data_IF_747746340755
#
_entry.id   IF_747746340755
#
_cell.length_a   1.000
_cell.length_b   1.000
_cell.length_c   1.000
_cell.angle_alpha   90.00
_cell.angle_beta   90.00
_cell.angle_gamma   90.00
#
_symmetry.space_group_name_H-M   'P 1'
#
loop_
_entity.id
_entity.type
_entity.pdbx_description
1 polymer ?
#
# COMPACT_ATOMS: atom_id res chain seq x y z
N UNK A 1 -8.12 -22.98 -15.16
CA UNK A 1 -7.49 -23.87 -16.54
C UNK A 1 -8.44 -23.06 -17.53
N UNK A 2 -8.76 -22.00 -17.95
CA UNK A 2 -9.18 -21.55 -18.88
C UNK A 2 -8.50 -20.89 -19.66
N UNK A 3 -7.60 -20.48 -19.33
CA UNK A 3 -6.46 -19.53 -20.06
C UNK A 3 -6.27 -20.52 -21.68
N UNK A 4 -5.99 -21.99 -21.93
CA UNK A 4 -5.73 -22.76 -23.12
C UNK A 4 -7.14 -22.13 -24.48
N UNK A 5 -8.76 -21.90 -23.57
CA UNK A 5 -9.50 -21.11 -24.61
C UNK A 5 -9.09 -20.38 -25.77
N UNK A 6 -8.09 -19.72 -25.40
CA UNK A 6 -8.19 -18.52 -26.40
C UNK A 6 -7.18 -18.43 -27.25
N UNK A 7 -5.84 -19.13 -27.28
CA UNK A 7 -4.42 -19.44 -27.52
C UNK A 7 -4.54 -18.89 -29.54
N UNK A 8 -5.62 -19.84 -29.89
CA UNK A 8 -5.97 -19.61 -31.63
C UNK A 8 -6.34 -18.07 -31.82
N UNK A 9 -6.78 -17.48 -31.38
CA UNK A 9 -7.53 -16.16 -31.70
C UNK A 9 -6.33 -15.44 -31.36
N UNK A 10 -5.68 -15.62 -30.70
CA UNK A 10 -4.15 -14.64 -30.83
C UNK A 10 -3.31 -14.99 -31.55
N UNK A 11 -3.10 -15.80 -31.79
CA UNK A 11 -2.05 -16.41 -32.71
C UNK A 11 -2.27 -15.91 -34.08
N UNK A 12 -3.55 -15.92 -34.79
CA UNK A 12 -4.51 -15.02 -35.57
C UNK A 12 -4.11 -13.86 -35.85
N UNK A 13 -4.68 -13.16 -34.24
CA UNK A 13 -4.59 -11.81 -34.03
C UNK A 13 -2.80 -11.35 -34.37
N UNK A 14 -1.98 -11.82 -34.32
CA UNK A 14 -0.53 -11.57 -34.45
C UNK A 14 -0.23 -11.99 -35.82
N UNK A 15 -0.65 -12.81 -36.29
CA UNK A 15 -0.26 -13.14 -37.81
C UNK A 15 -0.96 -12.14 -38.60
N UNK A 16 -1.96 -11.54 -38.46
CA UNK A 16 -2.93 -10.44 -38.72
C UNK A 16 -2.01 -9.04 -38.75
N UNK A 17 -1.21 -8.74 -37.78
CA UNK A 17 -0.65 -7.65 -37.57
C UNK A 17 0.54 -7.74 -37.99
N UNK A 18 0.93 -8.77 -38.40
CA UNK A 18 2.43 -9.20 -39.17
C UNK A 18 2.12 -9.25 -40.68
N UNK A 19 1.05 -9.24 -40.71
CA UNK A 19 0.55 -9.23 -42.83
C UNK A 19 1.02 -10.75 -42.88
N UNK A 20 1.31 -11.73 -42.18
CA UNK A 20 1.09 -13.34 -42.70
C UNK A 20 0.14 -13.57 -43.17
N UNK A 21 0.58 -14.42 -44.46
CA UNK A 21 -0.50 -15.38 -45.09
C UNK A 21 -0.73 -16.57 -43.79
N UNK A 22 -1.72 -17.21 -43.76
CA UNK A 22 -2.32 -18.27 -43.32
C UNK A 22 -1.29 -19.60 -43.49
N UNK A 23 -1.77 -19.93 -45.13
CA UNK A 23 -0.52 -20.49 -45.85
C UNK A 23 0.58 -20.83 -45.27
N UNK A 24 1.69 -19.27 -45.26
CA UNK A 24 2.77 -19.29 -45.43
C UNK A 24 3.68 -19.66 -43.80
N UNK A 25 2.44 -19.50 -42.72
CA UNK A 25 2.85 -19.71 -41.53
C UNK A 25 2.90 -20.99 -40.87
N UNK A 26 1.80 -21.82 -41.74
CA UNK A 26 1.43 -23.10 -41.62
C UNK A 26 2.77 -24.12 -42.13
N UNK A 27 3.09 -23.44 -43.14
CA UNK A 27 4.49 -24.34 -44.21
C UNK A 27 5.86 -23.96 -42.91
N UNK A 28 5.72 -23.03 -42.42
CA UNK A 28 7.05 -22.30 -41.57
C UNK A 28 7.32 -23.14 -40.49
N UNK A 29 5.75 -23.58 -39.96
CA UNK A 29 5.70 -24.46 -39.17
C UNK A 29 5.63 -25.81 -38.91
N UNK A 30 5.47 -26.20 -39.66
CA UNK A 30 5.36 -27.60 -41.12
C UNK A 30 4.07 -28.63 -40.73
N UNK A 31 3.04 -27.56 -40.31
CA UNK A 31 1.39 -28.16 -40.22
C UNK A 31 1.09 -27.93 -41.71
N UNK A 32 -0.28 -28.48 -41.85
CA UNK A 32 -1.02 -28.07 -43.05
C UNK A 32 -1.83 -26.83 -42.48
N UNK A 33 -2.01 -25.71 -43.50
CA UNK A 33 -3.30 -24.84 -43.25
C UNK A 33 -4.24 -25.03 -42.94
N UNK A 34 -5.05 -26.23 -42.97
CA UNK A 34 -6.27 -26.55 -42.67
C UNK A 34 -6.52 -26.81 -41.07
N UNK A 35 -4.86 -27.60 -40.38
CA UNK A 35 -4.44 -27.44 -39.30
C UNK A 35 -4.52 -26.09 -38.65
N UNK A 36 -3.53 -25.24 -38.91
CA UNK A 36 -3.16 -23.90 -38.44
C UNK A 36 -5.28 -23.12 -38.06
N UNK A 37 -5.94 -23.71 -39.31
CA UNK A 37 -7.18 -22.66 -39.46
C UNK A 37 -7.74 -23.14 -37.89
N UNK A 38 -8.06 -24.51 -37.91
CA UNK A 38 -8.35 -25.03 -36.81
C UNK A 38 -7.73 -24.80 -35.40
N UNK A 39 -6.90 -24.38 -35.21
CA UNK A 39 -5.92 -24.07 -34.00
C UNK A 39 -6.62 -22.53 -34.27
N UNK A 40 -6.47 -21.47 -34.65
CA UNK A 40 -6.61 -20.06 -34.98
C UNK A 40 -8.54 -19.79 -34.44
N UNK A 41 -8.93 -21.13 -34.93
CA UNK A 41 -10.51 -20.63 -34.16
C UNK A 41 -10.55 -21.64 -32.88
N UNK A 42 -9.72 -21.68 -32.24
CA UNK A 42 -9.95 -22.50 -30.71
C UNK A 42 -10.56 -24.15 -31.12
N UNK A 43 -10.84 -24.58 -32.36
CA UNK A 43 -11.01 -25.96 -32.51
C UNK A 43 -10.26 -26.88 -32.39
N UNK A 44 -9.09 -26.91 -32.41
CA UNK A 44 -7.99 -27.91 -31.74
C UNK A 44 -6.31 -27.38 -30.40
N UNK A 45 -6.66 -28.08 -29.62
CA UNK A 45 -5.92 -26.80 -28.39
C UNK A 45 -4.47 -27.56 -28.91
N UNK A 46 -3.43 -26.71 -28.41
CA UNK A 46 -2.03 -26.85 -28.78
C UNK A 46 -1.38 -26.15 -27.51
N UNK A 47 -0.02 -26.96 -27.45
CA UNK A 47 1.33 -26.80 -26.20
C UNK A 47 2.51 -27.51 -26.99
N UNK A 48 3.37 -27.48 -26.18
CA UNK A 48 4.51 -27.86 -25.99
C UNK A 48 5.22 -27.53 -27.60
N UNK A 49 6.26 -28.41 -28.49
CA UNK A 49 6.75 -27.44 -29.65
C UNK A 49 6.21 -26.86 -30.48
N UNK A 50 4.98 -27.25 -30.55
CA UNK A 50 4.34 -26.23 -31.53
C UNK A 50 3.64 -24.72 -31.29
N UNK A 51 3.43 -24.71 -30.01
CA UNK A 51 3.46 -23.46 -29.41
C UNK A 51 4.50 -22.95 -29.47
N UNK A 52 5.85 -23.33 -29.31
CA UNK A 52 6.83 -22.71 -29.32
C UNK A 52 7.69 -22.09 -30.73
N UNK A 53 7.54 -22.96 -31.76
CA UNK A 53 7.51 -22.98 -33.26
C UNK A 53 6.83 -21.41 -33.56
N UNK A 54 5.04 -21.44 -33.36
CA UNK A 54 4.54 -20.51 -33.63
C UNK A 54 4.71 -19.32 -32.76
N UNK A 55 5.22 -19.35 -31.90
CA UNK A 55 5.94 -17.78 -30.82
C UNK A 55 7.07 -17.48 -31.37
N UNK A 56 7.84 -18.01 -32.25
CA UNK A 56 9.32 -18.23 -32.94
C UNK A 56 8.84 -17.32 -34.32
N UNK A 57 8.06 -17.88 -34.87
CA UNK A 57 7.45 -17.46 -36.40
C UNK A 57 6.60 -16.05 -36.34
N UNK A 58 5.96 -15.92 -35.25
CA UNK A 58 4.75 -14.65 -34.97
C UNK A 58 5.84 -13.82 -33.85
N UNK A 59 7.08 -13.51 -33.78
CA UNK A 59 7.97 -12.95 -32.61
C UNK A 59 7.23 -12.61 -31.95
N UNK A 60 6.73 -13.58 -30.71
CA UNK A 60 5.85 -12.86 -29.64
C UNK A 60 6.60 -14.12 -28.67
N UNK A 61 7.04 -13.97 -27.40
CA UNK A 61 7.17 -14.63 -25.89
C UNK A 61 6.07 -15.54 -25.97
N UNK A 62 6.68 -16.78 -26.10
CA UNK A 62 5.63 -18.02 -25.68
C UNK A 62 4.70 -18.02 -24.55
N UNK A 63 4.94 -17.11 -23.47
CA UNK A 63 4.48 -16.60 -22.36
C UNK A 63 2.98 -16.02 -22.56
N UNK A 64 3.46 -14.88 -23.34
CA UNK A 64 2.41 -13.90 -24.06
C UNK A 64 1.39 -14.60 -24.26
N UNK A 65 1.12 -15.30 -25.65
CA UNK A 65 0.81 -16.37 -26.37
C UNK A 65 -0.22 -17.75 -25.04
N UNK A 66 0.55 -17.87 -24.07
CA UNK A 66 0.28 -19.10 -23.40
C UNK A 66 -0.19 -18.40 -22.44
N UNK A 67 -0.02 -17.10 -21.29
CA UNK A 67 -0.56 -17.00 -20.15
C UNK A 67 -1.83 -15.35 -20.41
N UNK A 68 -1.39 -14.84 -21.59
CA UNK A 68 -2.86 -14.22 -22.37
C UNK A 68 -3.39 -12.79 -21.80
N UNK A 69 -4.22 -11.94 -21.58
CA UNK A 69 -3.81 -10.94 -21.00
C UNK A 69 -3.63 -11.29 -19.13
N UNK A 70 -2.60 -10.20 -19.00
CA UNK A 70 -2.91 -10.10 -17.59
C UNK A 70 -3.42 -10.37 -16.52
N UNK A 71 -3.26 -11.06 -15.68
CA UNK A 71 -4.48 -11.17 -14.71
C UNK A 71 -4.77 -9.91 -14.02
N UNK A 72 -3.54 -9.09 -13.60
CA UNK A 72 -3.79 -7.90 -12.62
C UNK A 72 -4.63 -7.08 -13.74
N UNK A 73 -4.72 -6.46 -15.11
CA UNK A 73 -5.55 -6.01 -16.06
C UNK A 73 -7.09 -6.63 -15.74
N UNK A 74 -7.06 -8.00 -16.17
CA UNK A 74 -8.43 -8.46 -16.44
C UNK A 74 -9.45 -7.89 -14.80
N UNK A 75 -8.78 -8.19 -13.28
CA UNK A 75 -8.80 -8.35 -12.50
C UNK A 75 -9.34 -6.54 -11.97
N UNK A 76 -8.25 -5.68 -12.40
CA UNK A 76 -8.67 -4.26 -12.65
C UNK A 76 -10.10 -4.15 -13.29
N UNK A 77 -10.11 -4.38 -14.36
CA UNK A 77 -11.40 -4.18 -14.97
C UNK A 77 -12.37 -4.75 -14.22
N UNK A 78 -12.86 -5.96 -13.99
CA UNK A 78 -13.39 -6.98 -13.17
C UNK A 78 -14.03 -5.72 -12.06
N UNK A 79 -13.16 -5.04 -11.59
CA UNK A 79 -13.04 -4.02 -9.93
C UNK A 79 -13.63 -3.08 -10.76
N UNK A 80 -12.79 -2.18 -11.54
CA UNK A 80 -13.58 -1.13 -12.26
C UNK A 80 -15.52 -1.06 -13.06
N UNK A 81 -15.67 -2.55 -13.17
CA UNK A 81 -17.03 -2.74 -13.57
C UNK A 81 -18.25 -3.01 -11.66
N UNK A 82 -17.35 -3.37 -11.13
CA UNK A 82 -17.97 -3.78 -9.70
C UNK A 82 -18.45 -2.21 -8.95
N UNK A 83 -17.32 -1.38 -9.07
CA UNK A 83 -17.67 -0.37 -8.87
C UNK A 83 -18.49 0.73 -8.85
N UNK A 84 -18.37 1.08 -10.43
CA UNK A 84 -19.50 1.79 -10.63
C UNK A 84 -20.85 1.20 -11.22
N UNK A 85 -21.07 0.24 -10.50
CA UNK A 85 -22.77 -0.19 -10.34
C UNK A 85 -23.75 -0.02 -12.18
N UNK A 86 -22.68 -0.13 -12.95
CA UNK A 86 -23.12 -0.30 -14.09
C UNK A 86 -23.32 -2.04 -14.57
N UNK A 87 -24.74 -2.10 -15.32
CA UNK A 87 -24.70 -3.25 -15.99
C UNK A 87 -24.10 -3.24 -17.35
N UNK A 88 -22.28 -3.65 -16.40
CA UNK A 88 -21.43 -4.06 -17.92
C UNK A 88 -21.49 -5.93 -18.07
N UNK A 89 -21.46 -6.33 -18.77
CA UNK A 89 -20.87 -7.78 -19.13
C UNK A 89 -19.67 -8.46 -18.29
N UNK A 90 -19.46 -8.66 -17.38
CA UNK A 90 -18.64 -9.06 -16.40
C UNK A 90 -17.56 -10.88 -16.87
N UNK A 91 -18.55 -11.44 -17.28
CA UNK A 91 -18.16 -12.61 -17.52
C UNK A 91 -17.51 -12.65 -18.79
N UNK A 92 -17.77 -11.42 -19.50
CA UNK A 92 -17.43 -11.29 -21.15
C UNK A 92 -15.77 -10.41 -20.99
N UNK A 93 -15.45 -10.17 -19.88
CA UNK A 93 -14.45 -9.41 -19.56
C UNK A 93 -12.93 -9.80 -20.27
N UNK A 94 -12.73 -11.17 -20.59
CA UNK A 94 -11.39 -11.85 -20.86
C UNK A 94 -11.44 -11.69 -22.34
N UNK A 95 -12.93 -11.74 -22.80
CA UNK A 95 -12.98 -11.61 -24.77
C UNK A 95 -12.69 -10.31 -24.86
N UNK A 96 -13.20 -9.26 -24.24
CA UNK A 96 -12.91 -7.72 -24.57
C UNK A 96 -11.59 -7.53 -24.52
N UNK A 97 -10.96 -7.99 -23.62
CA UNK A 97 -9.54 -7.61 -22.95
C UNK A 97 -8.92 -8.17 -24.05
N UNK A 98 -8.82 -9.22 -24.41
CA UNK A 98 -8.32 -10.21 -25.73
C UNK A 98 -8.53 -9.02 -26.95
N UNK A 99 -9.60 -9.18 -27.46
CA UNK A 99 -9.56 -8.44 -28.54
C UNK A 99 -9.44 -6.46 -28.86
N UNK A 100 -9.48 -6.17 -27.71
CA UNK A 100 -8.69 -4.44 -27.36
C UNK A 100 -7.99 -4.60 -26.33
N UNK A 101 -6.58 -4.70 -26.13
CA UNK A 101 -5.88 -4.75 -25.55
C UNK A 101 -5.60 -3.24 -24.90
N UNK A 102 -5.57 -2.36 -25.88
CA UNK A 102 -4.98 -0.48 -25.58
C UNK A 102 -6.37 -0.45 -25.03
N UNK A 103 -7.46 -0.27 -25.12
CA UNK A 103 -8.69 -0.36 -24.15
C UNK A 103 -8.56 -0.53 -22.68
N UNK A 104 -8.15 -2.22 -23.05
CA UNK A 104 -8.48 -2.89 -21.95
C UNK A 104 -7.51 -2.09 -20.79
N UNK A 105 -6.21 -1.57 -20.97
CA UNK A 105 -5.12 -0.95 -20.39
C UNK A 105 -5.08 0.16 -19.82
N UNK A 106 -6.08 1.21 -21.04
CA UNK A 106 -6.67 2.72 -20.36
C UNK A 106 -8.06 2.38 -19.40
N UNK A 107 -8.59 1.48 -19.15
CA UNK A 107 -9.68 1.13 -18.54
C UNK A 107 -8.78 0.32 -17.02
N UNK A 108 -8.13 -0.25 -16.96
CA UNK A 108 -7.65 -0.63 -15.51
C UNK A 108 -6.70 0.35 -14.98
N UNK A 109 -5.64 0.96 -16.06
CA UNK A 109 -5.14 2.34 -15.94
C UNK A 109 -6.08 3.71 -14.85
N UNK A 110 -7.21 3.66 -15.41
CA UNK A 110 -8.14 4.60 -14.95
C UNK A 110 -8.89 4.17 -13.93
N UNK A 111 -9.17 2.78 -13.22
CA UNK A 111 -9.33 2.22 -12.43
C UNK A 111 -8.82 2.58 -11.56
N UNK A 112 -7.58 2.39 -11.55
CA UNK A 112 -6.46 2.27 -10.56
C UNK A 112 -6.22 3.53 -10.04
N UNK A 113 -6.51 4.52 -11.09
CA UNK A 113 -6.23 5.97 -10.95
C UNK A 113 -7.47 6.40 -9.76
N UNK A 114 -8.50 5.95 -10.49
CA UNK A 114 -10.11 6.48 -9.38
C UNK A 114 -9.53 5.62 -8.05
N UNK A 115 -9.33 4.36 -7.90
CA UNK A 115 -8.99 3.91 -6.18
C UNK A 115 -8.27 4.78 -5.81
N UNK A 116 -6.39 5.15 -6.19
CA UNK A 116 -5.76 6.20 -5.89
C UNK A 116 -6.82 7.48 -5.47
N UNK A 117 -7.52 7.95 -5.76
CA UNK A 117 -8.20 9.37 -5.56
C UNK A 117 -8.83 8.87 -4.48
N UNK A 118 -9.89 8.15 -4.61
CA UNK A 118 -10.90 7.60 -3.28
C UNK A 118 -9.77 7.32 -1.92
N UNK A 119 -8.75 6.94 -1.98
CA UNK A 119 -8.52 6.40 -1.35
C UNK A 119 -7.32 7.58 -0.64
N UNK A 120 -6.79 8.71 -1.44
CA UNK A 120 -6.42 10.18 -0.88
C UNK A 120 -7.10 11.06 -0.67
N UNK A 121 -9.11 11.22 -1.17
CA UNK A 121 -9.95 11.51 -0.68
C UNK A 121 -10.78 11.30 0.85
N UNK A 122 -10.45 9.77 1.25
CA UNK A 122 -10.54 8.87 2.31
C UNK A 122 -9.74 9.40 3.22
N UNK A 123 -8.25 9.20 3.24
CA UNK A 123 -7.11 9.72 3.58
C UNK A 123 -7.58 11.14 4.61
N UNK A 124 -7.77 12.02 3.52
CA UNK A 124 -7.93 13.28 3.44
C UNK A 124 -8.99 13.78 4.80
N UNK A 125 -10.03 13.40 4.30
CA UNK A 125 -11.36 13.20 5.52
C UNK A 125 -11.13 12.39 6.67
N UNK A 126 -10.37 11.47 7.02
CA UNK A 126 -9.90 10.42 7.97
C UNK A 126 -9.08 11.39 8.88
N UNK A 127 -8.32 12.49 8.34
CA UNK A 127 -7.10 13.13 9.13
C UNK A 127 -8.60 14.97 9.16
N UNK A 128 -9.07 14.94 8.56
CA UNK A 128 -9.85 16.14 8.83
C UNK A 128 -10.80 16.11 10.17
N UNK A 129 -11.24 14.49 10.41
CA UNK A 129 -11.81 14.35 11.40
C UNK A 129 -11.35 13.95 12.50
N UNK A 130 -9.73 13.57 12.37
CA UNK A 130 -9.80 13.39 14.12
C UNK A 130 -8.03 14.23 14.14
N UNK A 131 -7.91 15.70 13.05
CA UNK A 131 -7.20 16.56 13.52
C UNK A 131 -6.98 17.00 14.94
N UNK A 132 -6.42 17.32 15.57
CA UNK A 132 -6.54 17.39 16.77
C UNK A 132 -6.23 18.87 17.63
N UNK A 133 -5.96 19.97 16.04
CA UNK A 133 -5.51 21.43 16.05
C UNK A 133 -6.98 21.56 15.62
N UNK A 134 -7.67 21.12 14.63
CA UNK A 134 -8.99 21.34 14.55
C UNK A 134 -10.08 21.20 15.32
N UNK A 135 -9.81 20.05 15.79
CA UNK A 135 -10.84 19.86 16.96
C UNK A 135 -10.25 21.06 18.03
N UNK A 136 -9.63 21.63 18.31
CA UNK A 136 -9.40 22.30 19.65
C UNK A 136 -9.60 23.72 19.30
N UNK A 137 -9.05 23.73 18.06
CA UNK A 137 -9.79 25.26 17.49
C UNK A 137 -10.90 25.34 16.94
N UNK A 138 -12.60 24.58 16.66
CA UNK A 138 -13.62 24.69 17.51
C UNK A 138 -14.08 24.14 18.56
N UNK A 139 -13.43 23.95 19.83
CA UNK A 139 -13.82 23.89 20.67
C UNK A 139 -13.37 25.34 21.62
N UNK A 140 -12.58 25.52 21.21
CA UNK A 140 -12.68 27.40 21.51
C UNK A 140 -13.59 28.19 20.78
N UNK A 141 -14.31 28.19 19.64
CA UNK A 141 -15.17 28.76 19.46
C UNK A 141 -16.46 28.12 20.04
N UNK A 142 -16.52 27.12 20.15
CA UNK A 142 -17.72 26.66 21.40
C UNK A 142 -17.63 27.47 23.03
N UNK A 143 -16.82 27.57 23.14
CA UNK A 143 -15.91 27.47 24.25
C UNK A 143 -16.89 29.31 24.37
N UNK A 144 -16.46 30.18 23.25
CA UNK A 144 -16.27 31.23 23.51
C UNK A 144 -17.49 31.81 22.76
N UNK A 145 -18.35 30.98 22.63
CA UNK A 145 -20.06 31.25 22.56
C UNK A 145 -20.89 31.27 23.35
N UNK A 146 -20.75 30.05 23.85
CA UNK A 146 -21.39 29.36 25.27
C UNK A 146 -21.33 30.61 26.07
N UNK A 147 -19.76 31.04 26.33
CA UNK A 147 -19.47 32.30 27.96
C UNK A 147 -20.20 33.05 27.49
N UNK A 148 -20.06 33.96 25.91
CA UNK A 148 -21.37 35.16 25.46
C UNK A 148 -22.28 35.15 26.03
N UNK A 149 -23.30 34.22 25.53
CA UNK A 149 -24.44 33.40 25.58
C UNK A 149 -25.22 33.48 26.67
N UNK A 150 -24.12 33.02 27.58
CA UNK A 150 -24.27 33.04 29.38
C UNK A 150 -23.90 34.44 29.70
N UNK A 151 -23.64 35.49 29.63
CA UNK A 151 -22.79 36.66 30.48
C UNK A 151 -24.18 37.55 29.90
N UNK A 152 -24.17 37.38 28.48
CA UNK A 152 -25.43 38.23 27.89
C UNK A 152 -27.08 38.01 28.40
N UNK A 153 -27.06 36.41 28.86
CA UNK A 153 -28.27 36.19 29.58
C UNK A 153 -28.72 36.35 30.54
N UNK A 154 -27.23 37.00 31.43
CA UNK A 154 -27.48 37.25 32.99
C UNK A 154 -27.43 39.24 33.04
N UNK A 155 -27.16 39.72 32.06
CA UNK A 155 -27.27 40.71 31.64
C UNK A 155 -28.69 41.25 31.31
N UNK A 156 -29.58 40.63 30.26
CA UNK A 156 -31.04 40.79 30.13
C UNK A 156 -32.07 39.71 30.72
N UNK A 157 -31.53 39.06 32.14
CA UNK A 157 -32.10 38.71 33.35
C UNK A 157 -32.90 39.94 33.71
N UNK A 158 -34.11 39.22 34.74
CA UNK A 158 -35.05 40.15 35.39
C UNK A 158 -34.72 40.82 36.65
N UNK A 159 -33.45 40.26 37.45
CA UNK A 159 -32.76 40.77 38.25
C UNK A 159 -31.53 41.67 38.04
N UNK A 160 -31.83 42.67 39.31
CA UNK A 160 -31.23 44.49 39.34
C UNK A 160 -30.06 44.14 39.51
N UNK A 161 -29.17 44.17 38.18
CA UNK A 161 -27.39 44.12 38.53
C UNK A 161 -26.88 45.28 39.08
N UNK A 162 -25.96 45.36 39.79
CA UNK A 162 -25.50 46.77 40.33
C UNK A 162 -24.36 47.05 39.33
N UNK A 163 -23.69 48.99 39.05
CA UNK A 163 -22.85 49.48 37.92
C UNK A 163 -21.51 48.19 37.84
N UNK A 164 -21.44 47.53 39.05
CA UNK A 164 -19.76 46.78 38.99
C UNK A 164 -20.00 45.27 38.30
N UNK A 165 -20.71 44.85 38.66
CA UNK A 165 -21.25 43.62 37.91
C UNK A 165 -21.95 44.10 36.47
N UNK A 166 -22.40 44.84 36.09
CA UNK A 166 -23.12 44.92 34.53
C UNK A 166 -21.56 45.66 33.94
N UNK A 167 -20.20 46.22 34.00
CA UNK A 167 -19.16 46.38 33.71
C UNK A 167 -18.08 45.13 33.49
N UNK A 168 -18.49 44.54 34.34
CA UNK A 168 -17.49 43.11 34.12
C UNK A 168 -17.92 42.17 33.29
N UNK A 169 -19.52 41.92 33.21
CA UNK A 169 -20.08 41.48 32.01
C UNK A 169 -19.89 41.97 31.17
N UNK A 170 -20.00 43.00 30.70
CA UNK A 170 -19.55 43.74 29.69
C UNK A 170 -18.14 43.61 28.99
N UNK A 171 -17.18 43.71 29.72
CA UNK A 171 -15.62 43.63 29.50
C UNK A 171 -15.77 41.51 29.39
N UNK A 172 -16.48 41.15 30.14
CA UNK A 172 -16.31 39.29 29.72
C UNK A 172 -17.03 39.38 28.28
N UNK A 173 -18.01 39.79 27.87
CA UNK A 173 -18.65 39.59 26.50
C UNK A 173 -17.66 40.13 25.44
N UNK A 174 -17.08 41.46 25.64
CA UNK A 174 -16.12 41.91 24.76
C UNK A 174 -14.92 40.95 24.76
N UNK A 175 -14.23 40.55 25.91
CA UNK A 175 -13.26 39.42 25.40
C UNK A 175 -13.39 38.46 25.14
N UNK A 176 -14.80 37.59 25.37
CA UNK A 176 -14.60 36.69 24.88
C UNK A 176 -15.17 36.83 23.33
N UNK A 177 -15.61 37.97 22.64
CA UNK A 177 -15.90 38.13 21.37
C UNK A 177 -14.72 38.34 20.39
N UNK A 178 -13.78 38.99 21.36
CA UNK A 178 -12.17 39.10 20.97
C UNK A 178 -11.98 37.31 20.28
N UNK A 179 -11.54 37.09 21.66
CA UNK A 179 -11.35 35.42 21.68
C UNK A 179 -12.03 34.41 20.38
N UNK A 180 -13.47 34.83 19.95
CA UNK A 180 -14.32 34.41 19.00
C UNK A 180 -13.91 34.51 17.69
N UNK A 181 -13.56 35.71 17.49
CA UNK A 181 -13.12 36.36 16.25
C UNK A 181 -11.49 35.65 16.06
N UNK A 182 -10.63 35.80 16.87
CA UNK A 182 -9.56 35.30 16.66
C UNK A 182 -9.30 33.64 16.19
N UNK A 183 -10.08 33.19 16.85
CA UNK A 183 -10.37 31.54 17.03
C UNK A 183 -10.87 31.40 15.78
N UNK A 184 -12.41 31.96 15.63
CA UNK A 184 -12.84 32.01 13.86
C UNK A 184 -11.85 32.78 12.49
N UNK A 185 -10.30 33.19 12.75
CA UNK A 185 -9.31 33.90 11.45
C UNK A 185 -8.53 32.74 11.70
N UNK A 186 -8.24 31.81 12.81
CA UNK A 186 -7.26 31.10 12.83
C UNK A 186 -7.73 29.65 11.78
N UNK A 187 -9.03 29.31 12.29
CA UNK A 187 -9.58 28.45 11.21
C UNK A 187 -9.67 28.76 10.21
N UNK A 188 -10.14 29.58 9.87
CA UNK A 188 -9.86 29.79 8.50
C UNK A 188 -8.49 29.58 7.85
N UNK A 189 -7.79 30.14 8.29
CA UNK A 189 -6.49 30.44 7.79
C UNK A 189 -5.57 29.25 7.71
N UNK A 190 -6.37 28.23 8.26
CA UNK A 190 -5.95 26.66 8.54
C UNK A 190 -6.19 26.01 7.43
N UNK A 191 -7.80 26.52 7.33
CA UNK A 191 -8.82 25.66 6.17
C UNK A 191 -8.26 26.45 4.62
N UNK A 192 -7.96 27.31 4.50
CA UNK A 192 -7.12 28.22 3.16
C UNK A 192 -5.70 28.04 3.15
N UNK A 193 -5.28 27.31 4.06
CA UNK A 193 -3.76 27.09 3.64
C UNK A 193 -3.63 26.08 2.35
N UNK A 194 -2.81 26.69 1.43
CA UNK A 194 -3.10 26.25 0.22
C UNK A 194 -2.41 24.71 -0.01
N UNK A 195 -2.83 23.88 -0.71
CA UNK A 195 -2.69 22.70 -1.20
C UNK A 195 -1.04 21.86 -0.60
N UNK A 196 -0.40 22.43 -0.72
CA UNK A 196 1.36 22.34 -0.70
C UNK A 196 0.87 21.86 1.43
N UNK A 197 0.39 22.84 2.12
CA UNK A 197 0.68 23.37 3.71
C UNK A 197 -0.12 21.22 4.18
N UNK A 198 -0.59 20.89 3.66
CA UNK A 198 -1.78 19.22 3.94
C UNK A 198 -0.27 18.12 3.52
N UNK A 199 0.58 18.30 2.44
CA UNK A 199 1.62 17.64 2.29
C UNK A 199 2.62 17.75 3.34
N UNK A 200 3.18 18.82 3.59
CA UNK A 200 4.33 19.41 4.35
C UNK A 200 3.62 19.22 6.05
N UNK A 201 2.95 18.61 6.57
CA UNK A 201 1.89 18.52 7.69
C UNK A 201 2.23 16.47 8.22
N UNK A 202 2.65 16.24 7.17
CA UNK A 202 3.18 14.84 7.31
C UNK A 202 4.04 15.27 9.12
N UNK A 203 4.01 13.54 9.53
CA UNK A 203 4.93 13.23 10.75
C UNK A 203 6.81 13.39 10.30
N UNK A 204 7.57 13.44 10.81
CA UNK A 204 8.82 13.25 10.28
C UNK A 204 9.10 12.05 9.31
N UNK A 205 8.35 10.92 10.45
CA UNK A 205 8.51 9.56 9.27
C UNK A 205 7.60 9.70 7.75
N UNK A 206 7.08 10.35 7.95
CA UNK A 206 5.97 10.32 6.54
C UNK A 206 6.53 11.11 5.22
N UNK A 207 6.92 12.11 5.91
CA UNK A 207 8.30 12.98 4.58
C UNK A 207 9.46 12.19 4.39
N UNK A 208 10.21 11.42 4.94
CA UNK A 208 11.17 10.30 4.73
C UNK A 208 10.69 9.37 4.03
N UNK A 209 9.29 8.45 4.11
CA UNK A 209 8.51 7.66 3.59
C UNK A 209 8.37 7.88 1.65
N UNK A 210 7.74 9.38 1.87
CA UNK A 210 7.42 10.07 0.37
C UNK A 210 8.91 9.94 -0.35
N UNK A 211 9.98 10.74 0.43
CA UNK A 211 11.25 10.38 -0.18
C UNK A 211 11.45 9.24 -0.81
N UNK A 212 11.28 8.30 -0.26
CA UNK A 212 11.82 7.16 -0.21
C UNK A 212 11.00 6.40 -1.21
N UNK A 213 9.67 6.68 -1.37
CA UNK A 213 8.63 6.60 -2.49
C UNK A 213 9.21 6.81 -3.79
N UNK A 214 9.72 7.96 -4.00
CA UNK A 214 10.07 8.56 -4.71
C UNK A 214 11.51 8.18 -5.89
N UNK A 215 12.08 7.21 -5.21
CA UNK A 215 13.05 6.55 -5.60
C UNK A 215 12.94 4.61 -5.40
N UNK A 216 11.46 4.54 -5.60
CA UNK A 216 10.70 3.01 -5.66
C UNK A 216 11.53 2.08 -4.10
N UNK A 217 11.92 3.02 -3.16
CA UNK A 217 12.41 2.47 -1.49
C UNK A 217 14.42 1.58 -2.75
N UNK A 218 14.79 2.13 -3.59
CA UNK A 218 15.87 1.63 -3.82
C UNK A 218 16.67 2.61 -3.74
N UNK A 219 17.95 2.98 -3.63
CA UNK A 219 18.60 4.23 -3.56
C UNK A 219 19.74 3.48 -4.46
N UNK A 220 20.29 4.12 -5.67
CA UNK A 220 21.12 3.36 -6.95
C UNK A 220 22.54 4.57 -6.45
N UNK A 221 22.18 5.67 -5.77
CA UNK A 221 23.85 6.32 -5.40
C UNK A 221 24.36 5.29 -4.51
N UNK A 222 23.71 4.71 -3.08
CA UNK A 222 24.47 3.99 -2.08
C UNK A 222 24.77 2.76 -2.54
N UNK A 223 24.06 1.97 -3.55
CA UNK A 223 24.60 0.95 -4.40
C UNK A 223 25.41 1.22 -5.25
N UNK A 224 26.19 2.49 -5.70
CA UNK A 224 27.44 2.19 -6.59
C UNK A 224 27.85 2.91 -5.48
N UNK A 225 28.04 2.93 -4.25
CA UNK A 225 29.31 3.30 -3.09
C UNK A 225 29.28 4.98 -2.94
N UNK A 226 28.44 5.81 -3.33
CA UNK A 226 27.71 7.30 -2.29
C UNK A 226 27.57 7.21 -1.16
N UNK A 227 28.09 7.95 -0.45
CA UNK A 227 28.21 7.93 1.13
C UNK A 227 26.81 8.48 1.53
N UNK A 228 25.94 7.92 2.43
CA UNK A 228 24.58 8.50 3.41
C UNK A 228 24.40 10.12 3.20
N UNK A 229 25.69 10.61 3.86
CA UNK A 229 25.24 11.90 3.61
C UNK A 229 25.58 12.89 2.79
N UNK A 230 25.85 12.40 0.90
CA UNK A 230 25.58 12.74 0.02
C UNK A 230 24.19 12.96 -0.21
N UNK A 231 23.47 11.62 0.18
CA UNK A 231 21.99 11.59 -0.30
C UNK A 231 21.26 12.18 0.77
N UNK A 232 21.84 12.47 1.79
CA UNK A 232 20.73 13.31 2.74
C UNK A 232 21.05 14.66 2.64
N UNK A 233 22.39 14.79 1.42
CA UNK A 233 22.25 16.40 1.10
C UNK A 233 21.30 16.92 -0.05
N UNK A 234 20.99 15.67 -1.11
CA UNK A 234 20.65 15.53 -2.40
C UNK A 234 19.12 15.50 -2.15
N UNK A 235 18.43 15.01 -1.14
CA UNK A 235 16.84 15.02 -0.24
C UNK A 235 16.60 16.13 -0.04
N UNK A 236 17.08 17.22 0.48
CA UNK A 236 16.60 18.22 0.84
C UNK A 236 15.81 18.61 2.06
N UNK A 237 15.78 17.19 2.71
CA UNK A 237 14.79 16.99 3.98
C UNK A 237 15.37 18.10 5.32
N UNK A 238 14.48 18.49 6.12
CA UNK A 238 14.85 19.30 6.86
C UNK A 238 14.82 19.32 8.02
N UNK A 239 15.13 19.67 9.83
CA UNK A 239 14.54 19.30 11.00
C UNK A 239 14.72 18.29 11.27
N UNK A 240 13.36 17.51 12.09
CA UNK A 240 13.45 15.86 12.49
C UNK A 240 13.62 14.71 11.32
N UNK A 241 12.85 15.55 9.97
CA UNK A 241 12.86 14.60 9.23
C UNK A 241 14.21 14.08 8.46
N UNK A 242 15.17 14.97 8.38
CA UNK A 242 16.09 15.35 8.11
C UNK A 242 17.14 14.23 8.90
N UNK A 243 16.99 14.11 10.42
CA UNK A 243 17.83 12.83 11.52
C UNK A 243 17.18 11.70 11.02
N UNK A 244 15.29 11.24 11.11
CA UNK A 244 15.31 9.76 10.81
C UNK A 244 15.78 9.86 9.30
N UNK A 245 15.85 10.56 8.21
CA UNK A 245 16.64 9.82 6.77
C UNK A 245 17.86 9.69 6.88
N UNK A 246 18.74 10.33 7.74
CA UNK A 246 20.06 9.97 8.26
C UNK A 246 20.15 8.82 8.79
N UNK A 247 18.88 8.09 9.46
CA UNK A 247 19.77 6.67 10.62
C UNK A 247 19.07 5.85 9.11
N UNK A 248 18.23 6.00 8.70
CA UNK A 248 17.62 4.96 7.43
C UNK A 248 18.93 4.63 6.28
N UNK A 249 19.30 6.40 6.18
CA UNK A 249 20.22 5.91 5.07
C UNK A 249 21.54 5.50 5.47
N UNK A 250 21.92 5.42 6.68
CA UNK A 250 23.66 4.74 7.41
C UNK A 250 22.97 3.13 7.63
N UNK A 251 21.63 2.85 8.02
CA UNK A 251 21.01 1.28 7.89
C UNK A 251 21.38 0.61 6.44
N UNK A 252 20.46 1.57 5.21
CA UNK A 252 20.82 1.27 3.70
C UNK A 252 22.27 0.88 3.44
N UNK A 253 23.16 1.84 3.73
CA UNK A 253 24.87 1.52 3.49
C UNK A 253 25.28 0.53 4.26
N UNK A 254 25.18 0.28 5.37
CA UNK A 254 25.52 -0.97 6.35
C UNK A 254 25.27 -2.12 5.58
N UNK A 255 23.53 -2.02 5.32
CA UNK A 255 23.32 -3.42 4.65
C UNK A 255 23.80 -3.72 3.46
N UNK A 256 24.21 -2.25 2.53
CA UNK A 256 24.56 -2.72 1.49
C UNK A 256 26.24 -3.44 1.63
N UNK A 257 27.10 -2.91 2.64
CA UNK A 257 27.94 -3.12 2.38
C UNK A 257 28.22 -5.18 3.00
N UNK A 258 27.95 -5.22 3.70
CA UNK A 258 27.33 -6.57 3.81
C UNK A 258 26.45 -7.57 2.76
N UNK A 259 25.74 -6.75 2.51
CA UNK A 259 25.45 -7.62 1.34
C UNK A 259 25.11 -6.64 -0.05
N UNK A 260 26.12 -6.71 -1.29
CA UNK A 260 25.88 -6.58 -2.68
C UNK A 260 24.95 -6.91 -3.30
N UNK A 261 24.32 -5.18 -3.90
CA UNK A 261 23.16 -6.17 -4.71
C UNK A 261 23.69 -7.18 -5.74
N UNK A 262 24.76 -7.08 -6.47
CA UNK A 262 24.53 -8.37 -7.51
C UNK A 262 24.89 -9.73 -6.90
N UNK A 263 24.67 -9.68 -6.43
CA UNK A 263 25.59 -11.19 -5.02
C UNK A 263 23.66 -11.47 -4.92
N UNK A 264 23.33 -10.53 -4.21
CA UNK A 264 21.90 -10.67 -3.26
C UNK A 264 20.38 -11.22 -4.49
N UNK A 265 20.78 -10.26 -5.85
CA UNK A 265 19.60 -10.63 -6.65
C UNK A 265 19.96 -12.00 -7.41
N UNK A 266 21.01 -13.10 -7.40
CA UNK A 266 21.19 -13.69 -7.55
C UNK A 266 20.67 -14.72 -6.62
N UNK A 267 20.68 -14.69 -5.67
CA UNK A 267 20.45 -15.68 -4.39
C UNK A 267 18.66 -15.39 -4.48
N UNK A 268 18.59 -14.10 -4.32
CA UNK A 268 16.97 -14.06 -3.98
C UNK A 268 16.38 -14.93 -5.24
N UNK A 269 16.76 -15.15 -6.53
CA UNK A 269 15.97 -16.03 -7.87
C UNK A 269 16.27 -17.35 -7.42
N UNK A 270 17.40 -17.39 -7.20
CA UNK A 270 18.00 -18.80 -6.60
C UNK A 270 16.71 -19.28 -5.31
N UNK A 271 16.19 -19.09 -4.64
CA UNK A 271 15.72 -19.18 -3.09
C UNK A 271 14.73 -18.78 -3.48
N UNK A 272 13.96 -17.83 -4.57
CA UNK A 272 12.38 -17.68 -4.56
C UNK A 272 12.21 -17.01 -3.34
N UNK A 273 12.83 -15.86 -3.05
CA UNK A 273 13.04 -14.86 -2.37
C UNK A 273 12.49 -15.26 -0.98
N UNK A 274 12.96 -16.52 -0.47
CA UNK A 274 12.45 -16.60 1.05
C UNK A 274 13.60 -16.46 1.74
N UNK A 275 13.20 -15.62 3.30
CA UNK A 275 14.09 -14.96 4.22
C UNK A 275 14.74 -15.78 4.85
N UNK A 276 13.89 -16.81 5.39
CA UNK A 276 14.73 -17.93 5.99
C UNK A 276 15.82 -18.51 4.82
N UNK A 277 15.82 -19.09 4.14
CA UNK A 277 16.66 -19.39 3.18
C UNK A 277 18.05 -18.33 2.82
N UNK A 278 17.46 -17.45 2.14
CA UNK A 278 18.54 -16.48 2.27
C UNK A 278 19.44 -16.16 3.63
N UNK A 279 19.06 -16.17 4.33
CA UNK A 279 19.44 -15.76 6.23
C UNK A 279 20.84 -17.00 5.79
N UNK A 280 20.09 -17.96 6.10
CA UNK A 280 21.07 -19.27 5.89
C UNK A 280 22.08 -19.20 4.98
N UNK A 281 21.69 -18.98 3.78
CA UNK A 281 22.99 -18.69 2.65
C UNK A 281 23.62 -17.54 3.09
N UNK A 282 23.42 -16.56 3.41
CA UNK A 282 24.33 -15.58 3.65
C UNK A 282 25.16 -15.23 5.51
N UNK A 283 24.49 -16.33 6.24
CA UNK A 283 24.63 -16.27 7.56
C UNK A 283 24.63 -14.78 8.01
N UNK A 284 23.48 -13.92 7.48
CA UNK A 284 23.31 -12.98 8.27
C UNK A 284 22.12 -12.86 8.85
N UNK A 285 21.27 -11.67 9.45
CA UNK A 285 20.28 -11.87 10.38
C UNK A 285 19.08 -11.44 9.50
N UNK A 286 18.08 -12.34 10.22
CA UNK A 286 16.47 -12.24 9.29
C UNK A 286 16.03 -10.00 8.84
N UNK A 287 16.17 -9.55 10.28
CA UNK A 287 16.12 -8.45 9.71
C UNK A 287 17.19 -7.68 8.73
N UNK A 288 17.95 -7.92 8.45
CA UNK A 288 18.85 -7.19 7.36
C UNK A 288 18.61 -7.95 6.03
N UNK A 289 17.88 -9.31 6.24
CA UNK A 289 17.66 -10.16 4.71
C UNK A 289 16.54 -9.58 4.11
N UNK A 290 15.55 -9.22 5.03
CA UNK A 290 14.10 -8.64 5.20
C UNK A 290 14.18 -7.11 4.31
N UNK A 291 15.07 -6.35 5.19
CA UNK A 291 15.12 -5.10 4.55
C UNK A 291 15.60 -4.69 2.94
N UNK A 292 16.94 -5.84 2.75
CA UNK A 292 17.41 -5.92 1.53
C UNK A 292 17.04 -6.28 0.39
N UNK A 293 15.68 -7.78 1.20
CA UNK A 293 14.45 -7.38 0.20
C UNK A 293 13.62 -6.31 -0.32
N UNK A 294 13.03 -5.93 0.76
CA UNK A 294 11.98 -4.34 0.72
C UNK A 294 13.10 -3.35 -0.34
N UNK A 295 13.98 -3.43 -0.69
CA UNK A 295 15.32 -2.43 -1.11
C UNK A 295 15.82 -2.51 -2.57
N UNK A 296 14.97 -4.06 -3.28
CA UNK A 296 15.45 -4.34 -4.21
C UNK A 296 14.87 -3.54 -5.42
N UNK A 297 15.55 -3.33 -6.75
CA UNK A 297 14.84 -2.26 -7.76
C UNK A 297 13.98 -2.59 -8.51
N UNK A 298 12.83 -1.78 -8.52
CA UNK A 298 11.29 -2.31 -8.91
C UNK A 298 11.79 -2.50 -10.19
N UNK A 299 12.56 -1.64 -11.53
CA UNK A 299 12.97 -2.10 -12.98
C UNK A 299 13.17 -3.35 -13.23
N UNK A 300 13.63 -4.04 -11.93
CA UNK A 300 14.46 -5.61 -12.27
C UNK A 300 13.54 -6.57 -12.32
N UNK A 301 11.93 -6.48 -11.98
CA UNK A 301 10.83 -7.97 -12.37
C UNK A 301 11.14 -8.25 -10.97
N UNK A 302 11.40 -7.84 -9.83
CA UNK A 302 11.29 -8.18 -8.55
C UNK A 302 10.27 -8.26 -7.91
N UNK A 303 9.70 -9.31 -6.81
CA UNK A 303 8.26 -8.80 -6.47
C UNK A 303 8.05 -7.59 -5.51
N UNK A 304 7.04 -6.84 -5.57
CA UNK A 304 6.64 -5.37 -4.79
C UNK A 304 6.35 -5.89 -3.83
N UNK A 305 7.87 -6.31 -2.38
CA UNK A 305 7.60 -6.76 -1.17
C UNK A 305 7.23 -5.46 -0.14
N UNK A 306 6.86 -5.47 0.57
CA UNK A 306 6.19 -4.45 1.54
C UNK A 306 7.18 -4.69 2.71
N UNK A 307 7.41 -3.41 3.46
CA UNK A 307 7.95 -3.44 5.07
C UNK A 307 7.73 -3.10 6.04
N UNK A 308 7.38 -3.60 7.05
CA UNK A 308 7.30 -2.71 8.23
C UNK A 308 7.57 -2.67 9.16
N UNK A 309 7.73 -1.84 10.20
CA UNK A 309 8.67 -1.88 11.52
C UNK A 309 7.98 -1.12 12.73
N UNK A 310 7.53 -1.51 13.88
CA UNK A 310 6.92 -0.91 14.71
C UNK A 310 8.16 -1.06 15.95
N UNK A 311 7.75 -0.12 16.93
CA UNK A 311 8.03 -0.47 18.88
C UNK A 311 7.15 -1.23 19.35
N UNK A 312 7.62 -1.73 20.03
CA UNK A 312 7.31 -2.43 21.30
C UNK A 312 5.87 -1.39 21.79
N UNK A 313 5.21 -0.20 21.51
CA UNK A 313 3.95 0.42 21.66
C UNK A 313 3.22 0.08 20.50
N UNK A 314 3.44 -0.74 19.49
CA UNK A 314 3.03 -0.66 17.93
C UNK A 314 3.04 0.55 17.09
N UNK A 315 3.64 1.20 17.90
CA UNK A 315 3.37 2.61 16.92
C UNK A 315 4.39 2.38 15.43
N UNK A 316 3.85 2.58 14.21
CA UNK A 316 4.63 1.73 13.02
C UNK A 316 5.75 3.09 12.77
N UNK A 317 7.06 2.74 12.97
CA UNK A 317 8.56 3.44 12.79
C UNK A 317 8.87 3.52 11.49
N UNK A 318 8.48 2.35 10.36
CA UNK A 318 8.66 3.05 8.87
C UNK A 318 7.58 1.57 8.04
N UNK A 319 7.21 2.42 7.25
CA UNK A 319 6.57 1.73 5.88
C UNK A 319 6.47 1.07 4.70
N UNK A 320 6.27 0.65 3.90
CA UNK A 320 6.66 0.65 2.77
C UNK A 320 5.42 -0.31 2.21
N UNK A 321 4.36 0.30 2.18
CA UNK A 321 3.46 -0.86 0.99
C UNK A 321 3.98 -1.88 0.23
N UNK A 322 2.32 -2.95 0.47
CA UNK A 322 2.32 -3.76 -0.90
C UNK A 322 1.77 -3.58 -1.37
N UNK A 323 1.24 -4.05 -2.35
CA UNK A 323 0.31 -4.23 -3.28
C UNK A 323 -1.07 -5.05 -2.74
N UNK A 324 -2.33 -4.50 -2.52
CA UNK A 324 -2.69 -5.58 -1.95
C UNK A 324 -3.17 -5.60 -0.37
N UNK A 325 -1.97 -4.89 0.23
CA UNK A 325 -1.72 -5.16 1.62
C UNK A 325 -1.62 -3.29 2.33
N UNK A 326 -2.66 -3.00 2.55
CA UNK A 326 -2.60 -1.88 2.95
C UNK A 326 -2.07 -1.54 4.59
N UNK A 327 -1.41 -0.79 4.56
CA UNK A 327 -0.82 -0.34 5.86
C UNK A 327 -0.80 0.96 6.86
N UNK A 328 -1.77 1.32 7.56
CA UNK A 328 -2.56 1.88 7.76
C UNK A 328 -1.33 2.99 8.97
N UNK A 329 -0.62 3.84 9.05
CA UNK A 329 0.10 4.47 9.80
C UNK A 329 -1.28 4.84 10.82
N UNK A 330 -2.09 5.67 10.68
CA UNK A 330 -3.26 5.76 11.85
C UNK A 330 -2.91 4.50 13.16
N UNK A 331 -3.10 5.30 13.97
CA UNK A 331 -3.27 4.43 15.37
C UNK A 331 -4.23 2.98 15.32
N UNK A 332 -3.66 1.81 15.92
CA UNK A 332 -5.00 1.03 15.36
C UNK A 332 -5.28 -0.20 14.60
N UNK A 333 -3.88 -0.14 13.52
CA UNK A 333 -3.41 -1.55 12.80
C UNK A 333 -4.47 -2.87 13.30
N UNK A 334 -4.47 -3.76 12.86
CA UNK A 334 -5.02 -4.80 13.05
C UNK A 334 -3.86 -5.90 14.15
N UNK A 335 -4.72 -6.22 15.30
CA UNK A 335 -3.44 -7.21 16.35
C UNK A 335 -3.26 -8.58 15.93
N UNK A 336 -4.09 -8.98 14.84
CA UNK A 336 -3.69 -10.25 14.39
C UNK A 336 -2.55 -10.25 12.93
N UNK A 337 -1.70 -8.88 12.72
CA UNK A 337 -0.54 -9.10 12.10
C UNK A 337 0.40 -9.75 12.71
N UNK A 338 1.43 -10.55 12.04
CA UNK A 338 2.41 -11.44 12.65
C UNK A 338 3.56 -10.34 13.21
N UNK A 339 3.50 -9.26 12.66
CA UNK A 339 4.01 -8.26 13.07
C UNK A 339 4.10 -8.08 14.85
N UNK A 340 2.99 -7.51 15.15
CA UNK A 340 2.56 -7.85 16.41
C UNK A 340 2.63 -9.14 17.41
N UNK A 341 2.53 -10.08 17.27
CA UNK A 341 2.67 -11.62 17.30
C UNK A 341 3.98 -12.04 17.76
N UNK A 342 4.88 -11.17 17.01
CA UNK A 342 6.56 -11.42 17.19
C UNK A 342 7.38 -10.29 18.64
N UNK A 343 6.47 -9.67 18.61
CA UNK A 343 6.72 -8.49 19.94
C UNK A 343 6.99 -9.56 21.44
N UNK A 344 5.65 -10.90 21.35
CA UNK A 344 5.45 -11.15 22.77
C UNK A 344 6.83 -12.51 22.43
N UNK A 345 7.47 -12.75 21.00
CA UNK A 345 8.59 -13.94 21.37
C UNK A 345 10.10 -13.57 20.64
N UNK A 346 10.55 -12.60 21.26
CA UNK A 346 11.62 -11.79 20.55
C UNK A 346 12.98 -12.87 20.24
N UNK A 347 13.41 -12.51 18.81
CA UNK A 347 14.65 -13.50 18.23
C UNK A 347 13.56 -15.33 17.30
N UNK A 348 12.34 -15.23 17.88
CA UNK A 348 11.46 -16.29 17.50
C UNK A 348 10.59 -15.78 16.03
N UNK A 349 11.27 -16.07 14.92
CA UNK A 349 10.49 -15.67 14.01
C UNK A 349 8.99 -16.14 13.23
N UNK A 350 7.60 -15.38 13.08
CA UNK A 350 6.78 -15.91 12.82
C UNK A 350 6.69 -15.93 10.76
N UNK A 351 6.05 -16.98 9.95
CA UNK A 351 6.14 -17.02 9.12
C UNK A 351 4.59 -17.19 9.25
N UNK A 352 3.48 -16.53 8.47
CA UNK A 352 2.34 -16.48 8.50
C UNK A 352 1.41 -16.22 6.70
N UNK A 353 0.70 -17.00 6.18
CA UNK A 353 -0.01 -17.04 4.88
C UNK A 353 -1.35 -15.93 5.66
N UNK A 354 -1.17 -14.32 5.29
CA UNK A 354 -2.29 -13.66 5.79
C UNK A 354 -3.62 -13.38 4.68
N UNK A 355 -4.56 -13.49 4.86
CA UNK A 355 -6.05 -13.09 4.08
C UNK A 355 -6.29 -11.69 4.39
N UNK A 356 -6.02 -10.11 3.69
CA UNK A 356 -6.98 -9.41 3.77
C UNK A 356 -8.33 -9.06 3.37
N UNK A 357 -9.33 -8.37 4.07
CA UNK A 357 -10.60 -8.52 4.00
C UNK A 357 -11.11 -7.89 2.83
N UNK A 358 -12.05 -8.34 2.23
CA UNK A 358 -12.96 -7.93 0.97
C UNK A 358 -12.80 -9.45 0.13
N UNK A 359 -13.64 -9.01 -1.14
CA UNK A 359 -14.58 -9.78 -1.94
C UNK A 359 -13.00 -11.11 -2.84
N UNK A 360 -12.33 -10.05 -3.28
CA UNK A 360 -10.59 -10.68 -3.69
C UNK A 360 -10.24 -11.71 -2.26
N UNK A 361 -10.47 -11.22 -1.33
CA UNK A 361 -9.86 -11.74 0.09
C UNK A 361 -8.19 -11.92 -0.06
N UNK A 362 -7.50 -10.41 -0.33
CA UNK A 362 -6.00 -10.77 -1.42
C UNK A 362 -4.67 -11.15 -0.19
N UNK A 363 -4.13 -11.98 -0.73
CA UNK A 363 -3.18 -13.05 0.22
C UNK A 363 -1.67 -12.46 -0.01
N UNK A 364 -1.52 -12.51 1.06
CA UNK A 364 0.11 -11.94 1.68
C UNK A 364 0.90 -13.19 2.50
N UNK A 365 2.35 -13.62 2.27
CA UNK A 365 2.80 -14.31 2.85
C UNK A 365 3.59 -13.20 3.84
N UNK A 366 3.98 -13.15 5.18
CA UNK A 366 4.06 -12.27 6.26
C UNK A 366 5.79 -13.25 6.64
N UNK A 367 6.52 -12.53 7.00
CA UNK A 367 7.51 -12.87 7.53
C UNK A 367 7.62 -11.42 8.91
N UNK A 368 7.58 -12.24 9.95
CA UNK A 368 7.99 -11.26 11.04
C UNK A 368 8.91 -11.93 12.04
N UNK A 369 9.68 -10.80 12.56
CA UNK A 369 10.85 -11.01 13.42
C UNK A 369 10.64 -9.39 14.61
N UNK A 370 10.89 -9.93 15.68
CA UNK A 370 11.55 -8.78 17.66
C UNK A 370 12.73 -9.17 17.62
N UNK A 371 13.68 -8.01 17.98
CA UNK A 371 14.38 -7.67 18.46
C UNK A 371 14.83 -6.90 19.22
N UNK A 372 15.52 -6.94 20.46
CA UNK A 372 15.94 -5.62 20.75
C UNK A 372 16.92 -4.63 19.79
N UNK A 373 16.32 -3.43 20.59
CA UNK A 373 17.38 -2.00 20.01
C UNK A 373 17.89 -1.37 20.69
N UNK A 374 18.99 -1.66 20.35
CA UNK A 374 20.06 -0.87 21.57
C UNK A 374 20.82 -2.05 22.29
N UNK A 375 21.04 -1.32 23.22
CA UNK A 375 22.31 -2.09 24.31
C UNK A 375 21.16 -2.97 25.69
N UNK A 376 21.47 -3.41 25.59
CA UNK A 376 20.92 -4.60 26.54
C UNK A 376 21.42 -4.41 28.19
N UNK A 377 21.08 -4.22 29.06
CA UNK A 377 21.24 -3.78 30.69
C UNK A 377 20.40 -4.26 31.57
N UNK A 378 20.87 -4.57 32.80
CA UNK A 378 20.37 -5.07 33.61
C UNK A 378 19.56 -4.10 34.38
N UNK A 379 18.40 -4.26 34.66
CA UNK A 379 17.36 -3.23 35.54
C UNK A 379 16.81 -2.20 34.53
N UNK A 380 17.00 -2.02 33.40
CA UNK A 380 16.46 -1.27 32.12
C UNK A 380 15.27 -2.61 31.47
N UNK A 381 13.81 -2.54 30.92
CA UNK A 381 13.55 -3.02 30.19
C UNK A 381 13.85 -2.77 29.01
N UNK A 382 14.53 -4.24 27.82
CA UNK A 382 14.48 -3.70 26.76
C UNK A 382 13.69 -2.99 25.74
N UNK A 383 14.13 -1.98 24.89
CA UNK A 383 13.36 -1.20 23.46
C UNK A 383 13.24 -2.63 22.73
N UNK A 384 11.99 -3.05 22.18
CA UNK A 384 11.93 -4.07 21.20
C UNK A 384 11.65 -3.09 20.00
N UNK A 385 11.75 -3.79 19.10
CA UNK A 385 11.86 -3.54 17.43
C UNK A 385 11.04 -4.52 16.79
N UNK A 386 9.63 -4.57 15.99
CA UNK A 386 9.25 -5.90 15.53
C UNK A 386 9.37 -5.49 13.72
N UNK A 387 10.08 -6.00 13.11
CA UNK A 387 9.82 -6.00 11.32
C UNK A 387 9.04 -7.39 11.06
N UNK A 388 8.32 -6.84 10.12
CA UNK A 388 7.49 -7.58 9.01
C UNK A 388 7.90 -7.45 7.76
N UNK A 389 8.27 -8.50 6.79
CA UNK A 389 8.12 -8.30 5.30
C UNK A 389 6.48 -9.21 4.88
N UNK A 390 6.16 -8.24 3.99
CA UNK A 390 5.15 -8.53 3.02
C UNK A 390 5.19 -8.91 1.65
N UNK A 391 4.92 -10.27 1.16
CA UNK A 391 5.27 -10.98 -0.08
C UNK A 391 3.81 -11.07 -0.61
N UNK A 392 3.62 -9.83 -1.44
CA UNK A 392 2.15 -10.32 -2.10
C UNK A 392 2.09 -11.05 -3.19
N UNK A 393 0.67 -11.38 -3.71
CA UNK A 393 0.40 -13.17 -4.46
C UNK A 393 1.41 -13.95 -4.05
N UNK A 394 1.36 -14.37 -2.89
CA UNK A 394 1.92 -15.79 -2.79
C UNK A 394 1.84 -17.29 -3.28
N UNK A 395 2.38 -18.44 -3.59
CA UNK A 395 2.05 -19.75 -4.05
C UNK A 395 0.55 -20.06 -3.52
N UNK A 396 0.38 -21.28 -3.62
CA UNK A 396 -1.20 -21.46 -2.76
C UNK A 396 -0.51 -21.98 -1.37
N UNK A 397 -1.40 -21.76 -0.51
CA UNK A 397 -1.01 -22.14 0.92
C UNK A 397 -1.12 -23.58 1.20
N UNK A 398 0.04 -24.36 2.15
CA UNK A 398 -0.62 -25.42 2.76
C UNK A 398 -1.77 -25.76 3.72
N UNK A 399 -1.95 -24.48 4.06
CA UNK A 399 -3.03 -24.41 5.52
C UNK A 399 -4.19 -23.37 4.69
N UNK A 400 -5.26 -22.88 5.40
CA UNK A 400 -6.25 -21.96 5.44
C UNK A 400 -5.12 -20.83 5.63
N UNK A 401 -5.16 -18.96 4.88
CA UNK A 401 -4.73 -17.99 5.78
C UNK A 401 -5.39 -17.87 6.61
N UNK A 402 -4.36 -17.50 7.29
CA UNK A 402 -4.83 -16.40 9.04
C UNK A 402 -5.76 -15.17 8.34
N UNK A 403 -7.14 -15.26 8.58
CA UNK A 403 -7.84 -13.81 8.42
C UNK A 403 -7.29 -12.64 9.03
N UNK A 404 -7.21 -11.52 8.66
CA UNK A 404 -6.75 -10.44 8.91
C UNK A 404 -7.63 -9.31 8.78
N UNK A 405 -7.08 -7.80 8.83
CA UNK A 405 -8.13 -6.32 8.79
C UNK A 405 -6.98 -5.38 8.51
N UNK A 406 -7.34 -4.30 8.12
CA UNK A 406 -6.69 -3.67 8.61
C UNK A 406 -6.45 -2.28 9.39
N UNK A 407 -7.98 -2.04 9.91
CA UNK A 407 -7.86 -1.80 11.36
C UNK A 407 -9.27 -2.06 11.97
N UNK A 408 -9.47 -2.22 12.89
CA UNK A 408 -10.86 -2.63 13.55
C UNK A 408 -12.21 -1.88 12.82
N UNK A 409 -12.39 -0.54 13.03
CA UNK A 409 -13.29 0.42 12.67
C UNK A 409 -13.43 -0.38 10.91
N UNK A 410 -12.47 0.02 10.62
CA UNK A 410 -12.89 -0.43 8.67
C UNK A 410 -12.79 -2.07 8.74
N UNK A 411 -12.55 -2.57 8.90
CA UNK A 411 -13.03 -4.57 9.03
C UNK A 411 -14.07 -4.75 8.88
N UNK A 412 -14.81 -5.40 7.85
CA UNK A 412 -16.11 -6.09 7.69
C UNK A 412 -16.00 -6.90 8.03
N UNK A 413 -15.21 -7.64 8.70
CA UNK A 413 -15.28 -9.26 9.48
C UNK A 413 -16.36 -9.14 10.56
N UNK A 414 -17.47 -10.09 10.76
CA UNK A 414 -17.97 -9.59 11.93
C UNK A 414 -17.65 -10.82 13.30
N UNK A 415 -17.23 -12.19 12.79
CA UNK A 415 -16.80 -12.82 14.20
C UNK A 415 -15.14 -13.05 14.19
N UNK A 416 -15.01 -11.67 14.92
CA UNK A 416 -13.34 -11.33 15.14
C UNK A 416 -13.06 -11.54 16.96
N UNK A 417 -12.51 -12.35 17.33
CA UNK A 417 -12.81 -12.54 18.73
C UNK A 417 -11.97 -11.25 19.30
N UNK A 418 -10.68 -10.55 18.59
CA UNK A 418 -9.44 -9.63 18.49
C UNK A 418 -9.72 -8.42 18.46
N UNK A 419 -11.29 -8.13 18.21
CA UNK A 419 -12.01 -7.33 17.49
C UNK A 419 -11.89 -6.00 18.79
N UNK A 420 -10.78 -4.79 18.50
CA UNK A 420 -10.92 -3.93 19.63
C UNK A 420 -11.81 -2.63 20.07
N UNK A 421 -12.72 -2.49 18.25
CA UNK A 421 -13.35 -1.08 18.56
C UNK A 421 -14.83 -2.18 17.24
N UNK A 422 -15.91 -1.76 17.77
CA UNK A 422 -17.34 -1.50 16.18
C UNK A 422 -16.60 -0.80 15.38
N UNK A 423 -17.34 -1.81 14.33
CA UNK A 423 -16.79 -1.41 12.81
C UNK A 423 -17.76 -0.16 12.61
N UNK A 424 -17.22 0.62 11.89
CA UNK A 424 -18.17 1.98 11.43
C UNK A 424 -19.48 0.95 10.80
N UNK A 425 -20.75 2.21 10.77
CA UNK A 425 -22.05 1.79 9.84
C UNK A 425 -21.68 1.58 8.28
N UNK A 426 -22.53 0.79 7.65
CA UNK A 426 -22.21 0.18 6.55
C UNK A 426 -21.02 -0.50 6.04
N UNK A 427 -19.69 -0.75 7.17
CA UNK A 427 -18.71 -1.74 6.73
C UNK A 427 -19.76 -3.31 7.09
N UNK A 428 -19.95 -3.63 5.54
CA UNK A 428 -20.17 -5.15 5.49
C UNK A 428 -19.35 -6.04 4.72
N UNK A 429 -19.17 -7.01 4.66
CA UNK A 429 -18.00 -8.09 4.21
C UNK A 429 -18.66 -7.73 2.70
N UNK A 430 -20.06 -7.36 2.41
CA UNK A 430 -20.53 -7.01 0.62
C UNK A 430 -20.12 -5.57 0.28
N UNK A 431 -19.13 -4.75 1.22
CA UNK A 431 -19.46 -3.34 0.27
C UNK A 431 -18.14 -3.03 1.09
N UNK A 432 -16.63 -3.74 1.09
CA UNK A 432 -15.48 -3.86 0.68
C UNK A 432 -14.71 -3.84 -0.32
N UNK A 433 -14.24 -2.80 -1.01
CA UNK A 433 -14.39 -3.30 -2.34
C UNK A 433 -12.58 -3.92 -2.41
#
# INVERSE_FOLDING_TARGET
MSNQRLVGSRIREKRLDLGLKQASVAETVGISPSYLNLIEHNRRRIGGKLLTDLARVLEVDTSLLADGVGRDTLDQMRNAAANIGSNVEVDRTEELAARFPGWAALIAAQAAKIAALEERGRVLTDRIAYDPQLAASLHEVISAVSAIRSSASILVGPEDLDQDWQRRFHENIHGDSVRLADSSAALIAYLEAPDGVLEQSGSPFEAVESYLESSGFHIAAIEKGAAPSQVLKEAGLEGPAKSVLRDVLNSYAADVEKLPLARFEKACRKHSYDPPALAQAFGLPLTLIMRRLAQLPPDKGHPPMGLVICDAAGALTFVKPAPGFTMPRSVGACPLWPLYGALSRPYQPVRMDVAMPGRAATRALCFAVAEPHGPTQFDAPPALKSMMLVIPDPPEPATAPHPVGVSCRICPRTDCASRREPALKGMHAQTVL
#
